data_IF_349507903702
#
_entry.id   IF_349507903702
#
_cell.length_a   1.000
_cell.length_b   1.000
_cell.length_c   1.000
_cell.angle_alpha   90.00
_cell.angle_beta   90.00
_cell.angle_gamma   90.00
#
_symmetry.space_group_name_H-M   'P 1'
#
loop_
_entity.id
_entity.type
_entity.pdbx_description
1 polymer ?
#
# COMPACT_ATOMS: atom_id res chain seq x y z
N UNK A 1 -1.02 29.63 -27.41
CA UNK A 1 -0.18 28.47 -26.20
C UNK A 1 -1.91 28.65 -25.81
N UNK A 2 -1.99 27.35 -25.58
CA UNK A 2 -3.11 26.77 -24.25
C UNK A 2 -2.26 27.80 -22.72
N UNK A 3 -3.43 28.80 -22.20
CA UNK A 3 -3.33 28.96 -20.79
C UNK A 3 -2.54 28.08 -20.07
N UNK A 4 -1.41 28.44 -19.81
CA UNK A 4 -0.92 27.59 -18.64
C UNK A 4 -1.68 27.58 -17.40
N UNK A 5 -2.57 26.19 -16.99
CA UNK A 5 -3.18 26.14 -15.77
C UNK A 5 -2.62 26.33 -14.45
N UNK A 6 -2.65 27.30 -13.62
CA UNK A 6 -2.25 27.62 -12.75
C UNK A 6 -2.41 26.52 -11.46
N UNK A 7 -1.85 25.70 -10.77
CA UNK A 7 -2.59 24.80 -9.59
C UNK A 7 -2.32 25.62 -8.08
N UNK A 8 -3.42 25.58 -7.45
CA UNK A 8 -3.40 26.35 -6.03
C UNK A 8 -3.47 24.58 -5.20
N UNK A 9 -2.31 24.67 -3.85
CA UNK A 9 -2.14 23.71 -3.17
C UNK A 9 -2.67 24.15 -1.79
N UNK A 10 -3.32 23.26 -0.89
CA UNK A 10 -3.99 24.01 0.16
C UNK A 10 -3.70 22.77 1.08
N UNK A 11 -2.74 23.24 2.39
CA UNK A 11 -2.52 22.23 3.34
C UNK A 11 -3.56 22.28 4.45
N UNK A 12 -3.41 21.29 4.96
CA UNK A 12 -5.00 20.37 5.43
C UNK A 12 -4.33 19.80 6.45
N UNK A 13 -5.12 20.04 7.71
CA UNK A 13 -4.62 19.55 9.14
C UNK A 13 -5.37 19.56 10.14
N UNK A 14 -5.84 18.70 10.47
CA UNK A 14 -6.57 17.95 10.91
C UNK A 14 -6.80 17.14 12.51
N UNK A 15 -7.80 17.38 13.70
CA UNK A 15 -7.77 16.22 14.44
C UNK A 15 -8.54 15.10 13.95
N UNK A 16 -8.05 13.72 14.74
CA UNK A 16 -8.85 12.64 14.22
C UNK A 16 -9.83 11.94 15.56
N UNK A 17 -10.99 11.43 15.63
CA UNK A 17 -11.58 10.92 16.51
C UNK A 17 -10.85 10.55 17.69
N UNK A 18 -9.44 9.92 17.51
CA UNK A 18 -9.10 8.88 18.18
C UNK A 18 -7.38 9.63 18.35
N UNK A 19 -7.64 10.62 17.90
CA UNK A 19 -5.83 12.04 18.24
C UNK A 19 -6.12 13.17 18.09
N UNK A 20 -6.22 13.93 19.06
CA UNK A 20 -5.69 15.93 19.21
C UNK A 20 -4.76 15.77 18.20
N UNK A 21 -4.67 17.34 18.30
CA UNK A 21 -3.11 17.96 17.68
C UNK A 21 -1.88 17.62 18.86
N UNK A 22 -0.67 17.36 18.30
CA UNK A 22 -0.08 16.93 19.34
C UNK A 22 0.96 18.50 20.39
N UNK A 23 1.24 17.83 21.07
CA UNK A 23 1.85 19.05 22.09
C UNK A 23 2.91 19.49 21.50
N UNK A 24 3.68 19.34 20.13
CA UNK A 24 4.40 20.30 18.92
C UNK A 24 3.69 20.90 18.11
N UNK A 25 2.77 20.87 18.14
CA UNK A 25 1.54 21.34 17.01
C UNK A 25 0.98 20.87 16.34
N UNK A 26 1.56 19.80 15.86
CA UNK A 26 1.26 18.46 14.26
C UNK A 26 -0.20 18.31 14.94
N UNK A 27 -1.26 18.01 13.95
CA UNK A 27 -2.34 17.14 13.23
C UNK A 27 -2.12 15.75 13.11
N UNK A 28 -2.87 14.89 13.53
CA UNK A 28 -2.58 13.06 13.13
C UNK A 28 -2.64 13.10 11.70
N UNK A 29 -3.51 13.85 11.11
CA UNK A 29 -4.21 13.54 10.04
C UNK A 29 -3.60 15.13 9.10
N UNK A 30 -2.58 14.53 7.85
CA UNK A 30 -2.26 15.85 7.31
C UNK A 30 -2.55 16.32 6.06
N UNK A 31 -2.51 16.69 4.64
CA UNK A 31 -2.25 17.06 3.45
C UNK A 31 -1.98 18.16 2.71
N UNK A 32 -2.39 17.76 1.23
CA UNK A 32 -2.22 18.46 0.54
C UNK A 32 -3.48 18.44 -0.77
N UNK A 33 -4.11 19.20 -0.27
CA UNK A 33 -5.34 19.63 -1.54
C UNK A 33 -4.91 20.25 -2.94
N UNK A 34 -4.82 19.85 -3.69
CA UNK A 34 -4.02 20.19 -5.00
C UNK A 34 -5.59 20.62 -5.80
N UNK A 35 -5.89 21.67 -6.58
CA UNK A 35 -7.18 22.06 -7.68
C UNK A 35 -6.57 23.65 -8.72
N UNK A 36 -7.24 23.66 -10.20
CA UNK A 36 -6.79 24.55 -10.95
C UNK A 36 -7.06 25.73 -9.84
N UNK A 37 -6.41 27.02 -10.12
CA UNK A 37 -6.56 27.75 -9.47
C UNK A 37 -7.72 28.77 -9.66
N UNK A 38 -8.52 28.88 -8.59
CA UNK A 38 -9.91 30.06 -8.86
C UNK A 38 -10.81 28.55 -8.57
N UNK A 39 -11.02 27.63 -9.25
CA UNK A 39 -11.71 26.72 -9.39
C UNK A 39 -12.50 26.02 -8.12
N UNK A 40 -13.37 25.31 -8.11
CA UNK A 40 -13.96 24.44 -6.63
C UNK A 40 -14.41 23.07 -7.53
N UNK A 41 -13.56 22.30 -7.52
CA UNK A 41 -14.42 21.02 -8.21
C UNK A 41 -15.05 19.84 -7.52
N UNK A 42 -16.02 19.91 -8.39
CA UNK A 42 -17.37 18.46 -7.95
C UNK A 42 -17.01 17.16 -7.82
N UNK A 43 -15.55 16.36 -8.31
CA UNK A 43 -15.09 15.46 -8.49
C UNK A 43 -13.73 15.72 -7.80
N UNK A 44 -13.24 15.04 -6.75
CA UNK A 44 -12.08 14.59 -6.43
C UNK A 44 -11.47 13.31 -5.90
N UNK A 45 -9.75 13.34 -6.06
CA UNK A 45 -9.31 12.25 -5.71
C UNK A 45 -8.37 12.44 -4.28
N UNK A 46 -8.38 11.33 -3.00
CA UNK A 46 -7.97 11.58 -2.20
C UNK A 46 -6.79 9.70 -1.90
N UNK A 47 -5.71 10.06 -2.13
CA UNK A 47 -4.46 8.97 -1.63
C UNK A 47 -3.56 9.13 -0.61
N UNK A 48 -3.38 7.42 -0.29
CA UNK A 48 -3.40 7.47 0.99
C UNK A 48 -2.40 6.37 1.19
N UNK A 49 -1.56 6.03 1.70
CA UNK A 49 -0.24 5.02 2.36
C UNK A 49 -0.36 5.00 3.38
N UNK A 50 0.03 3.63 3.80
CA UNK A 50 0.70 2.89 5.26
C UNK A 50 1.43 3.92 5.96
N UNK A 51 2.54 4.56 5.73
CA UNK A 51 3.73 5.11 6.03
C UNK A 51 4.36 6.04 5.42
N UNK A 52 3.91 6.16 4.09
CA UNK A 52 5.06 7.24 3.30
C UNK A 52 4.26 8.26 3.08
N UNK A 53 4.73 9.59 2.82
CA UNK A 53 4.20 10.72 2.83
C UNK A 53 3.27 10.65 0.93
N UNK A 54 2.10 11.11 1.40
CA UNK A 54 1.54 10.70 -0.05
C UNK A 54 1.07 12.28 -0.12
N UNK A 55 0.63 13.65 0.80
CA UNK A 55 0.86 15.10 0.59
C UNK A 55 0.98 15.95 -1.03
N UNK A 56 2.32 15.39 -1.60
CA UNK A 56 2.79 15.48 -2.66
C UNK A 56 2.69 14.91 -3.83
N UNK A 57 1.81 13.78 -3.48
CA UNK A 57 1.82 12.70 -4.30
C UNK A 57 2.16 13.32 -6.17
N UNK A 58 2.98 12.27 -6.37
CA UNK A 58 3.92 12.85 -8.18
C UNK A 58 1.91 13.21 -8.81
N UNK A 59 1.02 12.63 -8.75
CA UNK A 59 -0.17 12.57 -10.20
C UNK A 59 -1.15 13.97 -9.74
N UNK A 60 -0.97 14.43 -8.40
CA UNK A 60 -1.72 15.51 -8.00
C UNK A 60 -2.25 16.73 -8.97
N UNK A 61 -0.69 17.34 -9.56
CA UNK A 61 -1.23 18.18 -10.55
C UNK A 61 -1.67 17.77 -11.79
N UNK A 62 -1.40 16.23 -12.48
CA UNK A 62 -1.73 16.41 -14.18
C UNK A 62 -3.59 15.68 -13.41
N UNK A 63 -3.64 15.56 -12.18
CA UNK A 63 -5.28 15.31 -12.12
C UNK A 63 -5.96 16.53 -11.83
N UNK A 64 -5.26 17.83 -11.03
CA UNK A 64 -6.05 19.82 -11.39
C UNK A 64 -5.89 19.92 -12.39
N UNK A 65 -5.42 19.72 -13.25
CA UNK A 65 -5.02 19.97 -15.06
C UNK A 65 -6.27 19.64 -15.42
N UNK A 66 -6.63 18.80 -15.26
CA UNK A 66 -8.16 17.71 -16.14
C UNK A 66 -9.40 18.17 -14.97
N UNK A 67 -9.19 19.34 -13.99
CA UNK A 67 -10.34 19.66 -13.43
C UNK A 67 -10.82 19.10 -12.23
N UNK A 68 -9.91 17.90 -11.62
CA UNK A 68 -10.19 17.82 -10.15
C UNK A 68 -9.82 18.22 -9.69
N UNK A 69 -10.29 17.77 -8.26
CA UNK A 69 -9.50 17.76 -7.33
C UNK A 69 -8.47 16.76 -6.60
N UNK A 70 -7.51 16.66 -5.85
CA UNK A 70 -7.00 15.49 -5.78
C UNK A 70 -6.09 16.11 -3.91
N UNK A 71 -6.58 15.19 -3.08
CA UNK A 71 -5.97 14.95 -1.89
C UNK A 71 -5.54 14.34 -1.42
N UNK A 72 -3.63 14.60 -1.44
CA UNK A 72 -2.98 14.09 -1.29
C UNK A 72 -2.84 13.97 0.53
N UNK A 73 -2.80 12.76 1.19
CA UNK A 73 -3.56 12.56 2.77
C UNK A 73 -2.65 11.65 3.43
N UNK A 74 -2.49 12.34 4.32
CA UNK A 74 -1.49 11.20 5.63
C UNK A 74 -2.32 11.20 6.65
N UNK A 75 -2.38 9.64 6.92
CA UNK A 75 -2.90 9.27 8.18
C UNK A 75 -2.01 9.49 9.36
N UNK A 76 -1.90 9.66 10.66
CA UNK A 76 -0.97 9.79 11.87
C UNK A 76 0.37 8.71 11.50
N UNK A 77 0.04 7.31 10.72
CA UNK A 77 1.12 6.59 10.65
C UNK A 77 2.24 6.83 9.57
N UNK A 78 2.10 8.07 9.07
CA UNK A 78 3.52 8.90 7.70
C UNK A 78 4.54 8.45 8.93
N UNK A 79 5.67 7.95 8.65
CA UNK A 79 6.85 7.42 9.26
C UNK A 79 6.94 6.86 10.01
N UNK A 80 5.42 5.99 11.18
CA UNK A 80 5.50 5.66 11.89
C UNK A 80 5.07 3.93 12.00
N UNK A 81 5.54 3.52 10.59
CA UNK A 81 5.12 2.24 10.24
C UNK A 81 4.79 0.61 11.28
N UNK A 82 6.06 1.24 12.59
CA UNK A 82 6.13 0.14 13.58
C UNK A 82 5.19 0.28 14.54
N UNK A 83 3.57 1.23 14.39
CA UNK A 83 2.88 1.47 15.35
C UNK A 83 1.79 1.29 14.37
N UNK A 84 1.83 1.17 13.28
CA UNK A 84 -0.11 0.99 12.23
C UNK A 84 -0.81 0.22 12.98
N UNK A 85 -1.65 0.92 12.84
CA UNK A 85 -2.87 0.72 13.45
C UNK A 85 -4.22 0.46 12.21
N UNK A 86 -5.01 -0.43 11.98
CA UNK A 86 -5.65 -0.34 10.04
C UNK A 86 -7.00 0.24 10.79
N UNK A 87 -7.93 -0.24 11.84
CA UNK A 87 -8.79 0.80 12.18
C UNK A 87 -8.56 2.41 12.38
N UNK A 88 -7.35 2.48 13.29
CA UNK A 88 -7.12 3.85 13.49
C UNK A 88 -6.60 4.87 11.76
N UNK A 89 -6.22 4.16 11.19
CA UNK A 89 -5.55 4.16 9.78
C UNK A 89 -7.08 4.34 8.79
N UNK A 90 -8.12 3.85 8.96
CA UNK A 90 -9.06 3.84 8.19
C UNK A 90 -9.77 5.30 8.64
N UNK A 91 -10.13 5.59 10.04
CA UNK A 91 -10.89 6.66 10.62
C UNK A 91 -10.26 7.50 10.37
N UNK A 92 -9.07 8.06 9.93
CA UNK A 92 -8.08 8.91 9.51
C UNK A 92 -8.02 9.39 8.29
N UNK A 93 -8.26 7.99 7.16
CA UNK A 93 -8.72 8.79 6.08
C UNK A 93 -10.07 8.92 5.62
N UNK A 94 -11.30 8.47 6.89
CA UNK A 94 -12.40 9.29 6.66
C UNK A 94 -12.70 10.12 7.16
N UNK A 95 -11.60 10.93 8.41
CA UNK A 95 -11.49 12.55 7.95
C UNK A 95 -10.86 13.45 6.87
N UNK A 96 -10.01 12.90 6.09
CA UNK A 96 -9.84 13.77 5.02
C UNK A 96 -11.42 13.08 4.09
N UNK A 97 -11.56 12.25 3.76
CA UNK A 97 -13.22 11.89 2.75
C UNK A 97 -13.85 13.17 3.26
N UNK A 98 -14.57 13.03 4.33
CA UNK A 98 -14.98 14.42 5.22
C UNK A 98 -14.95 15.63 5.14
N UNK A 99 -13.27 16.32 4.59
CA UNK A 99 -13.43 17.26 4.61
C UNK A 99 -13.51 17.58 3.12
N UNK A 100 -13.07 16.91 2.35
CA UNK A 100 -13.02 17.19 0.97
C UNK A 100 -15.45 17.15 0.59
N UNK A 101 -15.77 16.32 1.40
CA UNK A 101 -17.50 16.31 0.98
C UNK A 101 -17.69 17.66 1.79
N UNK A 102 -17.45 18.25 2.60
CA UNK A 102 -17.73 19.02 3.90
C UNK A 102 -17.92 20.68 3.45
N UNK A 103 -16.15 20.66 3.33
CA UNK A 103 -15.20 21.89 3.80
C UNK A 103 -15.00 22.16 2.24
N UNK A 104 -14.40 21.45 1.00
CA UNK A 104 -13.86 21.40 0.14
C UNK A 104 -15.38 21.58 -1.05
N UNK A 105 -16.28 20.95 -0.87
CA UNK A 105 -17.46 21.16 -1.41
C UNK A 105 -17.66 20.16 -2.67
N UNK A 106 -16.84 18.81 -2.69
CA UNK A 106 -16.80 17.77 -3.45
C UNK A 106 -18.02 16.90 -3.12
N UNK A 107 -18.65 16.57 -4.39
CA UNK A 107 -20.02 15.92 -5.07
C UNK A 107 -19.73 14.15 -4.69
N UNK A 108 -18.37 13.94 -5.84
CA UNK A 108 -17.83 13.07 -5.63
C UNK A 108 -16.71 12.47 -5.51
N UNK A 109 -16.37 11.76 -4.32
CA UNK A 109 -15.04 11.55 -3.90
C UNK A 109 -14.29 9.80 -4.37
N UNK A 110 -13.17 9.88 -5.34
CA UNK A 110 -12.57 8.77 -6.02
C UNK A 110 -11.37 8.42 -5.25
N UNK A 111 -11.30 7.21 -4.26
CA UNK A 111 -10.10 6.83 -3.90
C UNK A 111 -8.87 6.26 -4.55
N UNK A 112 -7.92 6.46 -4.52
CA UNK A 112 -7.00 5.86 -5.27
C UNK A 112 -5.77 5.28 -4.20
N UNK A 113 -5.91 4.23 -4.23
CA UNK A 113 -4.86 3.72 -3.57
C UNK A 113 -3.55 3.47 -4.89
N UNK A 114 -2.24 3.94 -4.45
CA UNK A 114 -0.55 3.42 -5.47
C UNK A 114 0.08 2.70 -4.37
N UNK A 115 0.16 1.49 -4.97
CA UNK A 115 1.35 0.66 -4.26
C UNK A 115 0.43 0.04 -3.21
N UNK A 116 1.33 0.42 -1.82
CA UNK A 116 0.63 -0.50 -0.44
C UNK A 116 -0.70 -0.03 -0.07
N UNK A 117 -0.49 1.74 -0.79
CA UNK A 117 -2.33 2.18 -1.03
C UNK A 117 -3.21 1.36 -1.14
N UNK A 118 -3.04 0.78 -2.34
CA UNK A 118 -4.33 -0.13 -3.17
C UNK A 118 -4.73 -0.91 -2.06
N UNK A 119 -4.48 -1.94 -1.66
CA UNK A 119 -5.09 -2.62 -0.29
C UNK A 119 -5.80 -1.95 0.71
N UNK A 120 -4.87 -1.00 1.35
CA UNK A 120 -5.15 0.23 2.40
C UNK A 120 -6.69 0.86 2.19
N UNK A 121 -6.96 1.33 0.53
CA UNK A 121 -7.86 1.99 0.31
C UNK A 121 -8.80 1.20 0.13
N UNK A 122 -8.43 -0.04 -0.56
CA UNK A 122 -10.11 -1.30 -0.48
C UNK A 122 -10.49 -1.57 0.77
N UNK A 123 -9.45 -1.49 1.52
CA UNK A 123 -9.73 -1.44 3.19
C UNK A 123 -10.62 -0.79 3.82
N UNK A 124 -10.30 0.46 3.54
CA UNK A 124 -11.49 1.65 3.64
C UNK A 124 -12.65 1.61 3.12
N UNK A 125 -12.89 1.36 1.94
CA UNK A 125 -13.82 1.26 1.01
C UNK A 125 -14.85 0.35 1.60
N UNK A 126 -14.45 -0.94 2.11
CA UNK A 126 -14.93 -2.26 2.16
C UNK A 126 -15.31 -1.74 3.69
N UNK A 127 -14.94 -1.16 4.69
CA UNK A 127 -15.24 -1.04 5.85
C UNK A 127 -16.24 -0.14 6.09
N UNK A 128 -16.13 1.27 4.73
CA UNK A 128 -17.33 1.73 4.91
C UNK A 128 -18.82 1.43 4.14
N UNK A 129 -18.54 0.28 3.41
CA UNK A 129 -20.27 -0.34 2.93
C UNK A 129 -20.33 -1.59 3.59
N UNK A 130 -19.77 -2.52 4.41
CA UNK A 130 -19.68 -3.70 4.83
C UNK A 130 -18.42 -3.65 5.96
N UNK A 131 -18.74 -2.66 7.34
CA UNK A 131 -18.05 -3.25 8.81
C UNK A 131 -17.41 -4.22 8.86
N UNK A 132 -15.97 -4.70 8.63
CA UNK A 132 -15.53 -6.06 8.90
C UNK A 132 -14.09 -5.94 10.23
N UNK A 133 -13.51 -4.92 9.76
CA UNK A 133 -12.30 -4.72 10.54
C UNK A 133 -12.38 -4.51 12.03
N UNK A 134 -12.17 -5.53 12.74
CA UNK A 134 -11.77 -5.83 13.94
C UNK A 134 -10.48 -5.31 14.47
N UNK A 135 -11.09 -4.85 15.87
CA UNK A 135 -9.45 -3.76 16.70
C UNK A 135 -8.39 -5.38 16.69
N UNK A 136 -6.88 -4.98 17.23
CA UNK A 136 -5.97 -6.17 17.81
C UNK A 136 -6.63 -6.65 19.24
N UNK A 137 -6.20 -7.99 19.68
CA UNK A 137 -6.42 -8.42 20.43
C UNK A 137 -6.17 -7.96 21.66
N UNK A 138 -7.22 -7.14 22.17
CA UNK A 138 -7.33 -6.36 23.87
C UNK A 138 -7.17 -4.56 23.46
N UNK A 139 -7.75 -4.74 22.38
CA UNK A 139 -7.42 -3.21 21.94
C UNK A 139 -9.18 -2.77 22.00
N UNK A 140 -9.56 -1.87 22.24
CA UNK A 140 -10.95 -1.10 21.59
C UNK A 140 -11.02 -0.58 19.77
N UNK A 141 -12.25 -0.99 19.46
CA UNK A 141 -12.38 -0.17 18.06
C UNK A 141 -12.18 1.44 18.49
N UNK A 142 -11.63 1.97 17.27
CA UNK A 142 -11.17 3.01 17.01
C UNK A 142 -12.65 3.99 16.73
N UNK A 143 -12.87 5.05 18.02
CA UNK A 143 -13.66 5.74 17.30
C UNK A 143 -14.17 6.30 16.18
N UNK A 144 -15.44 6.10 15.13
CA UNK A 144 -15.76 6.68 14.23
C UNK A 144 -15.45 5.54 13.45
N UNK A 145 -14.97 4.13 13.56
CA UNK A 145 -14.85 3.57 12.34
C UNK A 145 -16.02 3.16 11.74
N UNK A 146 -17.07 2.87 12.28
CA UNK A 146 -18.53 2.49 12.12
C UNK A 146 -18.99 3.47 11.36
N UNK A 147 -18.83 4.85 11.31
CA UNK A 147 -19.29 5.98 11.16
C UNK A 147 -18.56 6.42 9.10
N UNK A 148 -17.80 6.00 8.53
CA UNK A 148 -16.96 6.15 7.31
C UNK A 148 -17.60 6.33 6.48
N UNK A 149 -17.45 7.69 5.72
CA UNK A 149 -18.02 8.35 4.30
C UNK A 149 -17.51 7.06 3.36
N UNK A 150 -18.22 6.30 2.64
CA UNK A 150 -18.05 5.51 1.37
C UNK A 150 -18.02 6.54 0.45
N UNK A 151 -16.93 6.03 -0.71
CA UNK A 151 -16.41 7.27 -1.80
C UNK A 151 -17.09 6.18 -3.37
N UNK A 152 -17.43 7.36 -3.97
CA UNK A 152 -17.85 6.88 -5.18
C UNK A 152 -17.11 6.30 -6.51
N UNK A 153 -15.95 5.73 -6.41
CA UNK A 153 -15.18 4.81 -7.26
C UNK A 153 -13.67 4.33 -6.50
N UNK A 154 -13.03 3.69 -6.87
CA UNK A 154 -11.43 3.05 -6.83
C UNK A 154 -10.79 2.90 -7.85
N UNK A 155 -9.52 3.72 -8.03
CA UNK A 155 -8.23 3.38 -8.46
C UNK A 155 -7.20 2.85 -8.15
N UNK A 156 -6.89 1.64 -8.08
CA UNK A 156 -5.53 0.88 -7.85
C UNK A 156 -4.64 1.28 -8.71
N UNK A 157 -3.36 1.53 -7.94
CA UNK A 157 -2.20 2.30 -9.59
C UNK A 157 -0.68 1.32 -9.16
N UNK A 158 -0.32 0.69 -10.04
CA UNK A 158 0.80 -0.05 -9.62
C UNK A 158 0.78 -0.87 -7.86
N UNK A 159 -0.53 -1.25 -8.02
CA UNK A 159 -1.22 -1.36 -6.27
C UNK A 159 -0.77 -3.34 -5.71
N UNK A 160 -0.31 -3.30 -5.11
CA UNK A 160 0.04 -4.94 -4.27
C UNK A 160 -1.03 -5.42 -3.61
N UNK A 161 -1.28 -6.50 -3.43
CA UNK A 161 -2.26 -7.41 -2.09
C UNK A 161 -2.68 -6.96 -1.31
N UNK A 162 -1.52 -6.46 -0.32
CA UNK A 162 -1.52 -5.62 0.92
C UNK A 162 0.19 -6.61 1.36
N UNK A 163 -0.10 -5.51 2.44
CA UNK A 163 1.51 -5.76 3.30
C UNK A 163 1.71 -7.16 4.10
N UNK A 164 1.05 -8.10 4.17
CA UNK A 164 0.89 -9.46 4.42
C UNK A 164 1.66 -10.30 3.19
N UNK A 165 0.96 -9.91 1.85
CA UNK A 165 1.34 -10.61 0.93
C UNK A 165 2.76 -10.21 0.14
N UNK A 166 2.75 -8.86 -0.17
CA UNK A 166 3.99 -8.25 -0.42
C UNK A 166 5.07 -8.64 0.24
N UNK A 167 5.01 -8.61 1.47
CA UNK A 167 5.86 -9.07 2.60
C UNK A 167 6.84 -10.05 2.31
N UNK A 168 5.69 -11.24 2.53
CA UNK A 168 6.32 -12.47 1.88
C UNK A 168 6.76 -13.24 0.45
N UNK A 169 6.14 -12.24 -0.02
CA UNK A 169 6.85 -12.78 -1.83
C UNK A 169 8.14 -12.20 -2.16
N UNK A 170 8.62 -11.02 -0.85
CA UNK A 170 9.90 -10.75 -0.93
C UNK A 170 10.86 -11.59 0.08
N UNK A 171 10.41 -11.73 0.82
CA UNK A 171 10.95 -12.52 2.08
C UNK A 171 11.97 -13.14 1.32
N UNK A 172 13.38 -13.44 2.18
CA UNK A 172 14.37 -14.08 1.70
C UNK A 172 14.12 -15.92 2.59
N UNK A 173 13.64 -16.71 1.83
CA UNK A 173 13.22 -17.89 2.72
C UNK A 173 14.26 -18.66 3.10
N UNK A 174 15.33 -18.42 2.74
CA UNK A 174 16.59 -18.91 2.57
C UNK A 174 17.30 -18.76 4.43
N UNK A 175 16.62 -17.75 5.21
CA UNK A 175 16.89 -17.66 6.75
C UNK A 175 16.53 -18.47 7.39
N UNK A 176 17.57 -19.36 7.81
CA UNK A 176 17.07 -20.11 9.16
C UNK A 176 16.81 -19.66 10.80
N UNK A 177 17.84 -18.47 10.95
CA UNK A 177 17.73 -18.03 12.62
C UNK A 177 17.12 -16.30 12.57
N UNK A 178 16.17 -15.81 12.81
CA UNK A 178 15.94 -14.64 12.79
C UNK A 178 16.44 -13.98 13.19
N UNK A 179 17.21 -14.61 14.51
CA UNK A 179 18.01 -13.60 15.00
C UNK A 179 19.72 -13.45 14.36
N UNK A 180 20.01 -14.14 13.80
CA UNK A 180 21.42 -14.10 12.97
C UNK A 180 21.09 -13.83 11.53
N UNK A 181 21.07 -12.44 11.19
CA UNK A 181 21.05 -12.34 9.73
C UNK A 181 21.87 -12.89 8.39
N UNK A 182 22.93 -13.50 8.94
CA UNK A 182 23.46 -14.10 8.03
C UNK A 182 23.80 -15.68 7.81
N UNK A 183 22.37 -16.25 8.75
CA UNK A 183 22.25 -17.71 8.29
C UNK A 183 21.37 -17.79 7.59
N UNK A 184 21.94 -18.65 7.15
CA UNK A 184 20.97 -19.03 5.51
C UNK A 184 21.74 -20.74 4.85
N UNK A 185 20.18 -21.34 4.59
CA UNK A 185 20.32 -22.21 3.81
C UNK A 185 20.82 -22.15 2.26
N UNK A 186 21.31 -22.68 1.65
CA UNK A 186 22.03 -22.60 0.47
C UNK A 186 21.25 -23.47 -0.37
N UNK A 187 20.34 -24.42 -0.12
CA UNK A 187 19.17 -25.12 -1.00
C UNK A 187 17.84 -24.01 -1.34
N UNK A 188 18.18 -22.76 -0.35
CA UNK A 188 16.97 -21.90 -0.71
C UNK A 188 17.55 -20.37 -0.91
N UNK A 189 18.59 -20.34 -1.28
CA UNK A 189 19.76 -18.99 -1.05
C UNK A 189 19.46 -18.75 -2.90
N UNK A 190 18.43 -17.81 -2.59
CA UNK A 190 17.78 -17.30 -4.11
C UNK A 190 19.51 -16.77 -4.98
N UNK A 191 20.66 -16.32 -4.35
CA UNK A 191 21.74 -15.40 -4.89
C UNK A 191 23.08 -16.79 -5.27
N UNK A 192 22.30 -17.78 -4.28
CA UNK A 192 23.29 -18.85 -4.73
C UNK A 192 23.71 -19.09 -6.15
N UNK A 193 24.77 -19.16 -6.99
CA UNK A 193 24.57 -19.71 -8.73
C UNK A 193 24.01 -21.21 -8.63
N UNK A 194 23.97 -21.79 -7.82
CA UNK A 194 23.37 -23.47 -8.05
C UNK A 194 22.24 -23.19 -8.21
N UNK A 195 21.55 -22.25 -7.84
CA UNK A 195 19.87 -22.25 -7.71
C UNK A 195 19.42 -21.51 -9.18
N UNK A 196 20.29 -20.93 -9.76
CA UNK A 196 19.88 -19.71 -10.31
C UNK A 196 20.51 -17.70 -10.95
N UNK A 197 19.96 -17.22 -11.71
CA UNK A 197 19.14 -17.42 -12.22
C UNK A 197 19.40 -18.38 -14.10
N UNK A 198 18.65 -18.88 -14.66
CA UNK A 198 17.50 -18.72 -14.35
C UNK A 198 16.92 -20.20 -13.34
N UNK A 199 15.88 -19.46 -12.99
CA UNK A 199 15.06 -20.66 -11.89
C UNK A 199 14.51 -21.16 -12.40
N UNK A 200 14.78 -23.08 -11.91
CA UNK A 200 14.06 -23.82 -12.55
C UNK A 200 12.33 -23.61 -11.86
N UNK A 201 11.35 -24.24 -12.45
CA UNK A 201 9.97 -24.13 -11.91
C UNK A 201 9.50 -24.68 -10.49
N UNK A 202 10.46 -26.11 -10.18
CA UNK A 202 10.72 -26.93 -8.87
C UNK A 202 11.15 -25.64 -7.62
N UNK A 203 11.99 -24.69 -8.46
CA UNK A 203 12.74 -23.87 -7.11
C UNK A 203 12.06 -22.99 -6.78
N UNK A 204 10.95 -22.75 -7.68
CA UNK A 204 10.52 -21.36 -7.81
C UNK A 204 9.14 -21.93 -6.73
N UNK A 205 8.48 -23.13 -6.53
CA UNK A 205 7.40 -23.59 -6.26
C UNK A 205 8.04 -23.41 -4.43
N UNK A 206 9.24 -24.51 -4.40
CA UNK A 206 10.20 -24.45 -2.96
C UNK A 206 10.02 -23.65 -2.38
N UNK A 207 10.88 -22.61 -2.83
CA UNK A 207 10.89 -20.99 -2.68
C UNK A 207 9.91 -20.59 -1.78
N UNK A 208 8.71 -20.31 -2.88
CA UNK A 208 7.79 -19.66 -2.83
C UNK A 208 7.38 -20.16 -1.08
N UNK A 209 7.13 -21.58 -1.04
CA UNK A 209 6.73 -22.49 0.17
C UNK A 209 7.27 -21.97 1.17
N UNK A 210 9.21 -21.90 1.32
CA UNK A 210 9.89 -21.57 1.85
C UNK A 210 9.63 -20.12 2.59
N UNK A 211 9.49 -18.97 1.65
CA UNK A 211 8.71 -17.82 1.85
C UNK A 211 8.10 -17.52 3.02
N UNK A 212 6.59 -18.76 2.68
CA UNK A 212 5.26 -18.39 3.58
C UNK A 212 5.52 -19.27 4.91
N UNK A 213 6.44 -20.48 4.67
CA UNK A 213 6.60 -21.41 6.18
C UNK A 213 7.44 -19.98 6.69
N UNK A 214 8.18 -19.23 6.53
CA UNK A 214 9.06 -18.22 7.34
C UNK A 214 8.01 -16.81 7.60
N UNK A 215 6.91 -16.33 6.81
CA UNK A 215 6.22 -15.55 7.83
C UNK A 215 5.47 -16.52 8.99
N UNK A 216 5.01 -17.44 8.71
CA UNK A 216 4.64 -18.27 9.63
C UNK A 216 4.96 -18.45 11.21
N UNK A 217 6.31 -18.82 10.90
CA UNK A 217 7.09 -18.96 12.21
C UNK A 217 7.32 -17.53 12.66
N UNK A 218 7.26 -16.61 12.09
CA UNK A 218 7.64 -15.16 12.76
C UNK A 218 6.40 -15.00 13.50
N UNK A 219 5.71 -14.92 12.85
CA UNK A 219 4.02 -15.11 13.53
C UNK A 219 3.93 -16.00 14.91
N UNK A 220 3.94 -17.02 14.74
CA UNK A 220 3.98 -18.23 15.83
C UNK A 220 4.69 -17.61 17.08
N UNK A 221 6.18 -17.67 16.39
CA UNK A 221 6.93 -16.25 17.55
C UNK A 221 6.32 -15.34 18.41
N UNK A 222 5.97 -14.56 16.96
CA UNK A 222 4.99 -13.23 17.47
C UNK A 222 4.15 -13.41 18.83
N UNK A 223 2.85 -14.48 18.56
CA UNK A 223 2.34 -15.10 19.55
C UNK A 223 2.75 -15.00 20.94
N UNK A 224 3.86 -16.54 20.66
CA UNK A 224 4.39 -16.34 21.87
C UNK A 224 4.55 -15.74 22.91
N UNK A 225 5.65 -14.77 22.50
CA UNK A 225 6.58 -13.81 22.85
C UNK A 225 5.35 -12.50 23.25
N UNK A 226 4.15 -12.21 22.64
CA UNK A 226 3.70 -11.15 22.76
C UNK A 226 2.95 -11.74 24.05
N UNK A 227 2.32 -12.94 24.30
CA UNK A 227 1.82 -13.63 25.83
C UNK A 227 2.90 -13.68 27.23
N UNK A 228 3.90 -14.24 26.72
CA UNK A 228 5.19 -13.79 27.30
C UNK A 228 5.59 -12.22 27.91
N UNK A 229 5.61 -11.70 27.22
CA UNK A 229 5.53 -10.51 27.30
C UNK A 229 4.50 -9.76 28.39
N UNK A 230 3.53 -10.29 28.00
CA UNK A 230 2.20 -9.44 28.75
C UNK A 230 2.17 -10.05 30.12
N UNK A 231 2.29 -11.14 30.31
CA UNK A 231 2.63 -11.78 31.55
C UNK A 231 3.74 -10.97 32.68
N UNK A 232 4.82 -10.71 31.69
CA UNK A 232 5.91 -10.08 32.79
C UNK A 232 5.26 -8.23 32.68
N UNK A 233 4.12 -7.98 32.53
CA UNK A 233 3.62 -6.69 32.51
C UNK A 233 4.04 -5.39 31.57
N UNK A 234 4.62 -6.07 30.16
CA UNK A 234 4.85 -5.37 29.13
C UNK A 234 3.57 -5.37 28.13
N UNK A 235 3.82 -4.25 27.12
CA UNK A 235 2.41 -4.21 26.81
C UNK A 235 2.90 -4.77 25.18
N UNK A 236 3.85 -4.50 24.55
CA UNK A 236 4.50 -5.04 23.53
C UNK A 236 6.09 -5.16 23.00
N UNK A 237 6.86 -5.88 22.18
CA UNK A 237 7.83 -5.56 22.17
C UNK A 237 8.46 -5.23 20.72
N UNK A 238 9.68 -4.94 20.23
CA UNK A 238 10.15 -4.35 19.33
C UNK A 238 11.40 -5.76 18.89
N UNK A 239 11.12 -5.51 17.48
CA UNK A 239 12.18 -7.04 16.71
C UNK A 239 12.10 -6.63 15.40
N UNK A 240 13.14 -7.04 14.93
CA UNK A 240 13.99 -6.99 13.72
C UNK A 240 13.32 -7.76 12.75
N UNK A 241 13.21 -7.87 11.33
CA UNK A 241 13.28 -8.43 10.29
C UNK A 241 14.09 -8.29 9.07
N UNK A 242 14.97 -9.26 8.85
CA UNK A 242 16.13 -8.98 7.72
C UNK A 242 15.68 -9.59 6.67
N UNK A 243 16.37 -9.28 5.25
CA UNK A 243 16.77 -9.82 3.97
C UNK A 243 15.04 -9.76 3.70
N UNK A 244 14.41 -8.93 3.07
CA UNK A 244 13.31 -8.89 2.04
C UNK A 244 13.20 -7.73 1.18
N UNK A 245 13.90 -8.52 0.75
CA UNK A 245 14.45 -8.38 -0.99
C UNK A 245 15.14 -9.14 -2.32
N UNK A 246 13.87 -10.36 -1.51
CA UNK A 246 14.55 -11.75 -2.53
C UNK A 246 12.81 -12.12 -3.11
N UNK A 247 12.41 -11.62 -4.03
CA UNK A 247 11.06 -12.25 -4.81
C UNK A 247 12.06 -12.70 -6.02
N UNK A 248 12.02 -13.63 -6.50
CA UNK A 248 12.95 -14.45 -7.22
C UNK A 248 12.12 -13.76 -8.72
N UNK A 249 11.39 -12.72 -8.97
CA UNK A 249 10.88 -12.16 -9.97
C UNK A 249 11.62 -11.04 -9.76
N UNK A 250 12.35 -10.81 -9.03
CA UNK A 250 13.54 -8.97 -9.22
C UNK A 250 14.60 -9.38 -9.57
N UNK A 251 14.98 -11.02 -9.82
CA UNK A 251 16.46 -11.30 -10.05
C UNK A 251 16.26 -12.04 -11.42
N UNK A 252 15.05 -12.94 -11.42
CA UNK A 252 15.03 -13.80 -13.02
C UNK A 252 13.87 -12.92 -13.89
N UNK A 253 14.36 -12.46 -14.70
CA UNK A 253 13.28 -11.00 -15.58
C UNK A 253 12.95 -12.24 -16.58
N UNK A 254 12.78 -13.77 -16.74
CA UNK A 254 12.19 -14.57 -17.25
C UNK A 254 10.69 -15.32 -16.37
N UNK A 255 10.51 -14.65 -15.11
CA UNK A 255 9.50 -15.13 -14.59
C UNK A 255 8.57 -13.77 -14.78
N UNK A 256 7.62 -13.95 -15.57
CA UNK A 256 6.60 -12.77 -15.56
C UNK A 256 7.13 -11.32 -17.15
N UNK A 257 7.56 -12.27 -17.55
CA UNK A 257 8.30 -10.95 -18.59
C UNK A 257 7.76 -9.75 -19.13
N UNK A 258 8.30 -8.77 -18.84
CA UNK A 258 8.03 -7.39 -18.91
C UNK A 258 9.12 -6.72 -19.46
N UNK A 259 8.76 -5.42 -19.37
CA UNK A 259 9.90 -4.15 -19.86
C UNK A 259 10.97 -3.92 -18.56
N UNK A 260 10.86 -4.34 -17.34
CA UNK A 260 11.36 -4.14 -16.08
C UNK A 260 12.91 -4.34 -16.83
N UNK A 261 13.85 -3.93 -15.92
CA UNK A 261 15.62 -4.23 -15.86
C UNK A 261 15.52 -5.60 -14.95
N UNK A 262 16.32 -6.17 -15.55
CA UNK A 262 16.55 -7.59 -15.12
C UNK A 262 17.24 -7.33 -13.98
N UNK A 263 17.22 -8.12 -12.92
CA UNK A 263 17.94 -8.15 -11.07
C UNK A 263 18.03 -7.07 -10.94
N UNK A 264 16.99 -6.20 -10.42
CA UNK A 264 16.44 -4.57 -9.81
C UNK A 264 15.06 -5.00 -8.88
N UNK A 265 15.37 -4.22 -7.78
CA UNK A 265 13.92 -3.59 -6.98
C UNK A 265 14.68 -2.20 -6.24
N UNK A 266 13.15 -1.97 -5.69
CA UNK A 266 13.54 -0.63 -5.70
C UNK A 266 14.27 -0.13 -4.86
N UNK A 267 14.81 -0.96 -4.18
CA UNK A 267 16.29 -0.62 -3.39
C UNK A 267 17.72 -0.53 -4.14
N UNK A 268 17.51 -0.91 -5.53
CA UNK A 268 18.93 -1.47 -6.27
C UNK A 268 18.96 -2.70 -6.88
N UNK A 269 20.22 -3.27 -6.40
CA UNK A 269 20.53 -4.81 -6.96
C UNK A 269 20.24 -5.67 -5.96
N UNK A 270 19.16 -6.64 -6.21
CA UNK A 270 18.88 -7.41 -4.77
C UNK A 270 19.83 -8.11 -4.01
N UNK A 271 20.67 -8.55 -4.74
CA UNK A 271 21.77 -9.50 -3.10
C UNK A 271 22.01 -8.18 -2.50
N UNK A 272 22.52 -7.16 -2.62
CA UNK A 272 23.12 -5.84 -2.08
C UNK A 272 21.39 -5.78 -0.91
N UNK A 273 20.63 -5.36 -1.65
CA UNK A 273 19.62 -4.33 -0.77
C UNK A 273 19.20 -5.55 0.22
N UNK A 274 18.88 -6.90 -0.46
CA UNK A 274 18.66 -7.76 0.59
C UNK A 274 19.92 -8.38 1.85
N UNK A 275 20.71 -8.05 1.82
CA UNK A 275 21.45 -8.05 2.76
C UNK A 275 22.22 -6.46 3.25
N UNK A 276 21.11 -5.50 3.09
CA UNK A 276 21.25 -4.39 3.92
C UNK A 276 20.47 -3.94 4.82
N UNK A 277 20.28 -3.17 5.48
CA UNK A 277 19.30 -2.55 6.90
C UNK A 277 18.17 -1.78 6.05
N UNK A 278 17.91 -1.79 4.75
CA UNK A 278 16.99 -1.14 3.92
C UNK A 278 15.36 -1.97 3.80
N UNK A 279 15.14 -3.10 4.61
CA UNK A 279 14.04 -3.78 4.71
C UNK A 279 13.03 -3.31 4.61
N UNK A 280 12.07 -3.65 4.06
CA UNK A 280 10.56 -3.06 4.53
C UNK A 280 10.30 -3.95 5.65
N UNK A 281 9.64 -3.70 6.38
CA UNK A 281 9.09 -4.40 7.91
C UNK A 281 10.24 -3.98 8.64
N UNK A 282 11.40 -4.21 8.50
CA UNK A 282 12.58 -4.03 9.35
C UNK A 282 12.96 -3.51 10.74
N UNK A 283 12.22 -2.71 11.37
CA UNK A 283 11.31 -2.25 12.66
C UNK A 283 10.49 -2.60 12.65
N UNK A 284 9.86 -3.58 13.55
CA UNK A 284 8.35 -3.92 13.98
C UNK A 284 8.45 -3.81 15.36
N UNK A 285 6.99 -4.11 15.77
CA UNK A 285 6.66 -4.33 17.07
C UNK A 285 5.99 -5.99 16.89
N UNK A 286 5.90 -6.79 17.74
CA UNK A 286 4.94 -7.65 18.08
C UNK A 286 3.34 -7.41 17.34
N UNK A 287 2.56 -6.50 18.12
CA UNK A 287 1.55 -6.01 17.54
C UNK A 287 1.73 -5.57 16.19
N UNK A 288 2.74 -5.10 15.70
CA UNK A 288 2.78 -4.59 14.30
C UNK A 288 2.63 -5.54 13.38
N UNK A 289 3.89 -6.59 13.62
CA UNK A 289 3.86 -7.61 12.88
C UNK A 289 2.18 -8.67 12.51
N UNK A 290 1.48 -8.48 14.06
CA UNK A 290 0.21 -9.59 13.65
C UNK A 290 -0.83 -8.41 13.10
N UNK A 291 -0.62 -7.64 13.13
CA UNK A 291 -1.72 -6.35 12.71
C UNK A 291 -1.34 -5.81 11.18
N UNK A 292 0.00 -6.37 10.66
CA UNK A 292 0.13 -5.97 9.32
C UNK A 292 0.62 -6.42 8.58
N UNK A 293 1.87 -7.46 9.15
CA UNK A 293 2.60 -8.16 8.10
C UNK A 293 2.40 -9.85 8.39
N UNK A 294 1.41 -10.15 8.96
CA UNK A 294 1.01 -11.77 9.35
C UNK A 294 0.15 -12.23 8.04
N UNK A 295 0.45 -13.38 7.67
CA UNK A 295 -0.19 -13.68 6.26
C UNK A 295 -2.23 -13.89 6.91
N UNK A 296 -1.32 -14.92 8.76
CA UNK A 296 -2.92 -15.43 9.03
C UNK A 296 -3.20 -14.57 9.95
N UNK A 297 -2.91 -13.39 10.27
CA UNK A 297 -3.87 -12.61 11.27
C UNK A 297 -3.65 -11.25 10.55
N UNK A 298 -3.15 -10.55 9.82
CA UNK A 298 -3.12 -9.19 8.95
C UNK A 298 -4.16 -8.86 8.75
N UNK A 299 -5.63 -7.99 8.98
CA UNK A 299 -6.21 -7.38 8.59
C UNK A 299 -5.93 -6.81 6.75
N UNK A 300 -5.04 -6.47 6.90
CA UNK A 300 -4.65 -5.20 5.60
C UNK A 300 -4.24 -6.15 4.05
N UNK A 301 -4.72 -7.58 4.02
CA UNK A 301 -4.62 -7.82 2.98
C UNK A 301 -5.78 -7.70 1.98
N UNK A 302 -6.05 -7.12 0.82
CA UNK A 302 -6.39 -6.64 -0.27
C UNK A 302 -7.36 -7.74 -0.61
N UNK A 303 -7.56 -8.70 -0.95
CA UNK A 303 -8.61 -9.34 -1.21
C UNK A 303 -9.48 -10.01 -1.03
N UNK A 304 -9.58 -9.80 0.72
CA UNK A 304 -11.25 -9.98 1.41
C UNK A 304 -11.97 -8.54 1.49
N UNK A 305 -11.21 -7.25 1.40
CA UNK A 305 -11.73 -6.31 1.18
C UNK A 305 -12.23 -6.00 -0.35
N UNK A 306 -11.40 -5.92 -1.54
CA UNK A 306 -11.85 -5.70 -3.25
C UNK A 306 -13.30 -6.86 -3.21
N UNK A 307 -13.66 -7.72 -2.76
CA UNK A 307 -14.69 -8.52 -2.58
C UNK A 307 -15.81 -7.36 -2.55
N UNK A 308 -15.95 -6.61 -1.83
CA UNK A 308 -17.23 -4.97 -1.07
C UNK A 308 -16.84 -3.83 -1.92
N UNK A 309 -15.47 -4.04 -2.69
CA UNK A 309 -15.46 -2.65 -3.61
C UNK A 309 -16.61 -3.10 -5.07
N UNK A 310 -17.98 -2.16 -4.84
CA UNK A 310 -18.70 -3.01 -5.59
C UNK A 310 -19.18 -0.98 -6.55
N UNK A 311 -18.54 -0.74 -6.32
CA UNK A 311 -18.38 0.54 -7.04
C UNK A 311 -17.42 0.84 -8.21
N UNK A 312 -17.81 1.69 -9.13
CA UNK A 312 -16.72 1.48 -10.37
C UNK A 312 -15.36 1.53 -10.01
N UNK A 313 -14.74 0.58 -10.95
CA UNK A 313 -13.32 0.47 -10.29
C UNK A 313 -12.07 0.88 -11.72
N UNK A 314 -10.66 1.21 -11.40
CA UNK A 314 -9.87 1.03 -12.50
C UNK A 314 -8.93 0.58 -11.69
N UNK A 315 -8.25 -0.29 -12.55
CA UNK A 315 -6.57 -0.96 -12.08
C UNK A 315 -5.66 -0.44 -13.43
N UNK A 316 -4.84 -0.19 -13.13
CA UNK A 316 -3.69 0.33 -13.82
C UNK A 316 -2.39 -0.46 -13.65
N UNK A 317 -1.88 -1.09 -14.24
CA UNK A 317 -0.18 -1.99 -13.54
C UNK A 317 0.92 -0.86 -14.77
N UNK A 318 2.23 -0.82 -13.81
CA UNK A 318 3.20 -0.31 -14.25
C UNK A 318 3.75 -1.30 -15.13
N UNK A 319 4.01 -1.18 -16.47
CA UNK A 319 4.85 -2.86 -17.44
C UNK A 319 6.39 -2.76 -16.91
N UNK A 320 7.16 -1.81 -15.89
CA UNK A 320 8.20 -1.64 -16.26
C UNK A 320 8.95 -1.83 -14.72
N UNK A 321 7.58 -1.96 -14.05
CA UNK A 321 7.81 -1.90 -12.47
C UNK A 321 8.79 -3.59 -11.96
N UNK A 322 9.41 -2.92 -10.80
CA UNK A 322 10.30 -4.34 -10.16
C UNK A 322 10.08 -4.59 -8.68
N UNK A 323 9.15 -4.63 -8.26
CA UNK A 323 8.45 -4.59 -7.45
C UNK A 323 6.76 -5.66 -7.28
N UNK A 324 6.30 -4.69 -7.81
CA UNK A 324 5.08 -5.25 -7.69
C UNK A 324 4.86 -5.62 -9.71
N UNK A 325 4.00 -6.57 -10.12
CA UNK A 325 3.85 -7.26 -10.95
C UNK A 325 2.65 -7.33 -11.57
N UNK A 326 2.48 -7.99 -13.07
CA UNK A 326 1.53 -7.69 -13.72
C UNK A 326 0.50 -8.73 -12.76
N UNK A 327 0.71 -9.65 -12.76
CA UNK A 327 0.17 -10.77 -11.62
C UNK A 327 -0.94 -9.96 -10.19
N UNK A 328 -0.08 -9.38 -10.19
CA UNK A 328 -0.87 -8.53 -8.86
C UNK A 328 -2.03 -7.48 -9.13
N UNK A 329 -1.98 -6.43 -10.51
CA UNK A 329 -2.98 -6.32 -10.91
C UNK A 329 -4.11 -6.83 -11.30
N UNK A 330 -3.60 -8.17 -12.19
CA UNK A 330 -5.01 -8.88 -12.68
C UNK A 330 -5.40 -9.65 -11.33
N UNK A 331 -4.51 -10.12 -10.16
CA UNK A 331 -5.68 -10.51 -9.29
C UNK A 331 -6.67 -9.33 -8.31
N UNK A 332 -5.43 -7.62 -8.08
CA UNK A 332 -6.30 -7.18 -7.66
C UNK A 332 -8.07 -6.75 -8.40
N UNK A 333 -8.03 -7.32 -10.04
CA UNK A 333 -8.85 -6.49 -10.69
C UNK A 333 -9.86 -8.25 -10.76
N UNK A 334 -9.44 -9.46 -10.54
CA UNK A 334 -10.38 -10.41 -10.39
C UNK A 334 -10.98 -10.79 -9.38
N UNK A 335 -10.31 -9.83 -8.22
CA UNK A 335 -10.60 -10.05 -6.81
C UNK A 335 -12.06 -8.76 -6.66
N UNK A 336 -11.86 -7.41 -7.50
CA UNK A 336 -12.83 -6.94 -7.26
C UNK A 336 -14.30 -7.17 -7.71
N UNK A 337 -15.71 -6.32 -6.40
CA UNK A 337 -16.48 -6.78 -6.44
C UNK A 337 -17.46 -6.46 -7.53
N UNK A 338 -17.06 -4.96 -8.02
CA UNK A 338 -16.90 -4.19 -9.07
C UNK A 338 -17.47 -4.96 -10.59
N UNK A 339 -18.96 -4.70 -11.10
CA UNK A 339 -19.02 -5.24 -12.17
C UNK A 339 -19.05 -3.90 -13.22
N UNK A 340 -18.83 -2.93 -13.11
CA UNK A 340 -18.23 -1.63 -13.45
C UNK A 340 -16.70 -1.57 -13.60
N UNK A 341 -15.79 -2.67 -13.68
CA UNK A 341 -14.32 -2.60 -14.34
C UNK A 341 -13.50 -2.44 -15.34
N UNK A 342 -12.56 -1.73 -15.32
CA UNK A 342 -11.31 -1.45 -16.01
C UNK A 342 -10.37 -1.42 -16.15
N UNK A 343 -9.30 -2.73 -17.14
CA UNK A 343 -7.74 -2.45 -16.60
C UNK A 343 -7.26 -1.39 -17.37
N UNK A 344 -6.02 -1.11 -17.30
CA UNK A 344 -5.15 -0.42 -18.06
C UNK A 344 -3.71 -0.85 -17.47
N UNK A 345 -2.47 -0.54 -18.83
CA UNK A 345 -1.27 -0.77 -18.82
C UNK A 345 -0.50 -0.04 -18.96
N UNK A 346 0.08 1.03 -18.11
CA UNK A 346 1.58 1.70 -18.28
C UNK A 346 2.57 1.65 -18.58
N UNK A 347 3.38 1.58 -19.72
CA UNK A 347 5.18 1.68 -19.93
C UNK A 347 5.52 2.27 -18.82
N UNK A 348 5.89 2.46 -17.54
CA UNK A 348 6.33 2.80 -16.94
C UNK A 348 7.18 1.92 -15.76
N UNK A 349 8.19 2.34 -15.14
CA UNK A 349 8.31 2.51 -13.54
C UNK A 349 7.56 2.33 -12.39
N UNK A 350 7.81 1.80 -11.19
CA UNK A 350 6.66 1.82 -9.85
C UNK A 350 6.18 3.37 -9.55
N UNK A 351 7.51 4.42 -10.04
CA UNK A 351 6.71 5.55 -9.70
C UNK A 351 6.26 6.68 -11.25
N UNK A 352 6.22 5.50 -12.45
CA UNK A 352 5.63 6.77 -13.48
C UNK A 352 6.84 7.66 -14.07
N UNK A 353 8.10 7.52 -13.56
CA UNK A 353 8.88 8.44 -13.94
C UNK A 353 9.66 8.23 -14.86
N UNK A 354 8.67 7.51 -16.11
CA UNK A 354 9.10 7.13 -17.52
C UNK A 354 9.08 9.06 -18.40
N UNK A 355 9.81 9.51 -19.11
CA UNK A 355 9.09 10.45 -20.03
C UNK A 355 7.39 10.55 -20.79
N UNK A 356 6.79 11.23 -19.92
CA UNK A 356 5.35 11.02 -20.33
C UNK A 356 4.41 10.06 -19.37
N UNK A 357 4.84 9.24 -18.56
CA UNK A 357 4.08 8.14 -18.35
C UNK A 357 3.23 8.62 -17.13
N UNK A 358 3.42 9.71 -16.39
CA UNK A 358 2.42 10.44 -15.03
C UNK A 358 1.20 10.90 -15.88
N UNK A 359 1.37 11.54 -17.39
CA UNK A 359 0.61 12.21 -18.05
C UNK A 359 -0.46 11.33 -18.82
N UNK A 360 0.08 10.03 -19.36
CA UNK A 360 -0.73 9.01 -19.62
C UNK A 360 -1.32 8.45 -18.70
N UNK A 361 -1.03 8.28 -17.36
CA UNK A 361 -1.67 7.88 -16.40
C UNK A 361 -2.73 8.64 -15.84
N UNK A 362 -2.84 9.87 -15.59
CA UNK A 362 -3.45 10.87 -15.07
C UNK A 362 -4.46 11.14 -16.76
N UNK A 363 -4.32 10.68 -17.99
CA UNK A 363 -4.90 11.01 -18.85
C UNK A 363 -6.01 9.85 -18.89
N UNK A 364 -5.25 8.44 -18.51
CA UNK A 364 -6.47 7.04 -18.63
C UNK A 364 -7.08 7.53 -17.37
N UNK A 365 -7.10 8.34 -16.05
CA UNK A 365 -8.27 8.43 -15.28
C UNK A 365 -8.91 9.25 -15.45
N UNK A 366 -8.22 10.04 -16.26
CA UNK A 366 -10.03 11.34 -16.30
C UNK A 366 -10.40 11.01 -17.92
N UNK A 367 -10.24 10.29 -18.58
CA UNK A 367 -10.97 9.52 -19.51
C UNK A 367 -12.07 8.49 -18.99
N UNK A 368 -11.39 7.38 -18.25
CA UNK A 368 -12.20 6.76 -16.99
C UNK A 368 -13.33 7.66 -16.18
N UNK A 369 -13.19 8.78 -15.61
CA UNK A 369 -13.65 9.54 -14.72
C UNK A 369 -14.86 10.43 -15.71
N UNK A 370 -14.58 10.83 -16.37
CA UNK A 370 -15.82 11.74 -17.50
C UNK A 370 -16.53 10.40 -17.92
N UNK A 371 -16.41 9.77 -18.21
CA UNK A 371 -17.26 8.48 -18.80
C UNK A 371 -18.40 7.82 -17.82
N UNK A 372 -18.25 8.46 -16.30
CA UNK A 372 -18.92 7.89 -15.42
C UNK A 372 -19.68 8.99 -14.88
N UNK A 373 -19.00 10.13 -14.17
CA UNK A 373 -19.66 11.17 -13.87
C UNK A 373 -19.75 12.46 -14.39
N UNK A 374 -19.21 12.40 -15.58
CA UNK A 374 -19.56 14.22 -16.30
C UNK A 374 -20.43 13.84 -17.51
#
# INVERSE_FOLDING_TARGET
MPTEVTIEREFVGLPSPTAGRNGAGGHPCQGLYHRAAGTRPKIAFIATHYQIDFSEHYIAEYLARHGYGFLGWNTRFRGFESHFLLDHALVDIGVGVRWLQEQAGVETVLLLGNSGGGSLMAAYQSQAVAPKVTPLEGMRPAEGLDTLPAASGYVASAAHLGRPDVLTDWMDASVIDESDPTSTDPALDLFNEDNGPAYSPAFVTKYREGQVARNHRITAWALDELARVRADGFSDRAFTVHRTWADPRMVDPTLEPTKRPANLCYAGVPVKANRSTFGIGCATTLKNWLGMWSLSHAQTRAEPHLADVTVPALVINADGDTGVFPSDAQHIYDALGSTDKSQASVDADHYFQNPGARQEQADTIAEWTSKRWE
#
